data_IF_829634126622
#
_entry.id   IF_829634126622
#
_cell.length_a   1.000
_cell.length_b   1.000
_cell.length_c   1.000
_cell.angle_alpha   90.00
_cell.angle_beta   90.00
_cell.angle_gamma   90.00
#
_symmetry.space_group_name_H-M   'P 1'
#
loop_
_entity.id
_entity.type
_entity.pdbx_description
1 polymer ?
#
# COMPACT_ATOMS: atom_id res chain seq x y z
N UNK A 1 0.53 23.69 38.85
CA UNK A 1 1.38 24.44 37.99
C UNK A 1 1.80 23.33 36.62
N UNK A 2 0.57 23.07 35.48
CA UNK A 2 0.69 22.58 34.83
C UNK A 2 2.07 22.87 33.27
N UNK A 3 3.26 22.88 33.69
CA UNK A 3 4.41 23.90 32.83
C UNK A 3 4.09 23.43 31.10
N UNK A 4 3.46 23.97 30.55
CA UNK A 4 3.64 23.31 28.82
C UNK A 4 4.85 23.33 28.38
N UNK A 5 5.36 21.90 28.97
CA UNK A 5 7.22 21.63 28.64
C UNK A 5 7.69 21.32 27.25
N UNK A 6 6.35 21.98 26.10
CA UNK A 6 7.43 22.15 25.10
C UNK A 6 8.23 23.09 24.73
N UNK A 7 9.27 23.31 23.73
CA UNK A 7 10.29 24.23 23.01
C UNK A 7 9.13 24.66 21.66
N UNK A 8 8.69 26.22 22.08
CA UNK A 8 8.04 26.55 20.72
C UNK A 8 9.06 26.92 20.38
N UNK A 9 8.35 27.12 18.46
CA UNK A 9 9.33 27.59 17.67
C UNK A 9 9.96 28.52 17.87
N UNK A 10 8.94 29.79 17.93
CA UNK A 10 9.84 31.05 18.43
C UNK A 10 10.99 31.17 19.58
N UNK A 11 11.11 30.39 20.23
CA UNK A 11 12.42 30.33 20.90
C UNK A 11 13.38 29.71 20.32
N UNK A 12 13.10 28.56 19.99
CA UNK A 12 14.04 27.54 18.87
C UNK A 12 14.45 28.83 17.85
N UNK A 13 13.90 29.27 17.47
CA UNK A 13 14.58 30.18 16.75
C UNK A 13 15.35 31.14 16.92
N UNK A 14 15.18 31.52 17.88
CA UNK A 14 15.72 32.84 18.79
C UNK A 14 16.89 32.22 18.66
N UNK A 15 17.01 31.00 19.95
CA UNK A 15 18.81 30.67 19.55
C UNK A 15 19.09 29.98 18.17
N UNK A 16 18.87 29.37 17.29
CA UNK A 16 19.05 29.19 15.98
C UNK A 16 20.13 30.51 15.37
N UNK A 17 19.26 31.91 15.64
CA UNK A 17 19.63 33.04 14.96
C UNK A 17 21.10 33.72 16.07
N UNK A 18 20.62 33.16 17.68
CA UNK A 18 22.31 33.69 18.37
C UNK A 18 23.11 33.14 17.75
N UNK A 19 23.16 31.44 18.03
CA UNK A 19 24.25 30.30 17.52
C UNK A 19 24.31 30.33 19.03
N UNK A 20 23.61 30.33 19.89
CA UNK A 20 23.99 29.48 21.22
C UNK A 20 23.69 28.08 21.38
N UNK A 21 24.03 27.41 21.81
CA UNK A 21 23.51 26.10 22.34
C UNK A 21 22.93 26.10 23.55
N UNK A 22 21.69 25.47 23.54
CA UNK A 22 20.60 25.14 24.51
C UNK A 22 20.13 23.84 24.83
N UNK A 23 19.93 23.44 25.80
CA UNK A 23 19.24 21.86 25.67
C UNK A 23 17.81 22.26 26.87
N UNK A 24 16.17 21.37 26.14
CA UNK A 24 15.15 21.74 26.80
C UNK A 24 14.90 20.27 26.90
N UNK A 25 15.00 20.40 28.65
CA UNK A 25 14.65 18.65 29.06
C UNK A 25 13.23 18.88 29.12
N UNK A 26 12.60 17.93 28.32
CA UNK A 26 11.17 17.84 28.23
C UNK A 26 10.38 16.84 28.56
N UNK A 27 11.14 16.02 29.64
CA UNK A 27 10.65 14.21 30.22
C UNK A 27 10.43 14.90 31.80
N UNK A 28 9.69 14.89 32.34
CA UNK A 28 9.63 14.54 33.87
C UNK A 28 10.40 14.08 34.69
N UNK A 29 10.66 14.78 36.05
CA UNK A 29 11.83 13.80 36.84
C UNK A 29 11.36 12.59 37.20
N UNK A 30 12.49 11.31 37.13
CA UNK A 30 12.34 10.02 37.54
C UNK A 30 11.66 9.68 36.03
N UNK A 31 11.30 9.98 34.45
CA UNK A 31 11.12 9.35 33.23
C UNK A 31 12.32 9.22 32.73
N UNK A 32 12.30 8.34 31.84
CA UNK A 32 13.51 8.56 30.60
C UNK A 32 13.61 9.97 30.08
N UNK A 33 14.81 9.92 29.96
CA UNK A 33 15.41 11.42 29.97
C UNK A 33 15.15 12.07 28.06
N UNK A 34 14.62 12.99 28.04
CA UNK A 34 14.72 13.35 26.44
C UNK A 34 14.67 14.78 26.77
N UNK A 35 15.67 15.11 25.67
CA UNK A 35 16.19 16.58 25.62
C UNK A 35 15.83 16.94 24.28
N UNK A 36 15.42 18.45 23.93
CA UNK A 36 15.56 18.82 22.86
C UNK A 36 17.03 19.67 22.68
N UNK A 37 17.36 19.67 21.94
CA UNK A 37 18.66 20.22 21.62
C UNK A 37 18.85 21.59 20.44
N UNK A 38 19.46 22.60 20.72
CA UNK A 38 19.57 23.72 19.95
C UNK A 38 21.07 23.76 19.84
N UNK A 39 21.73 23.49 18.55
CA UNK A 39 23.41 23.26 18.76
C UNK A 39 23.89 24.37 17.90
N UNK A 40 25.03 24.92 18.33
CA UNK A 40 25.68 25.73 17.81
C UNK A 40 25.67 26.03 16.15
N UNK A 41 25.60 24.74 15.86
CA UNK A 41 26.02 24.59 14.04
C UNK A 41 24.71 25.19 13.59
N UNK A 42 23.73 25.64 14.43
CA UNK A 42 22.34 26.02 14.26
C UNK A 42 21.60 25.06 13.49
N UNK A 43 21.75 24.23 14.24
CA UNK A 43 21.12 22.56 14.17
C UNK A 43 20.10 22.26 15.05
N UNK A 44 18.72 21.35 14.93
CA UNK A 44 17.68 20.92 16.12
C UNK A 44 18.39 19.14 16.06
N UNK A 45 17.82 18.79 17.30
CA UNK A 45 18.03 17.48 17.70
C UNK A 45 17.27 17.21 18.51
N UNK A 46 16.58 15.57 18.98
CA UNK A 46 15.83 15.47 20.17
C UNK A 46 16.87 14.33 20.50
N UNK A 47 17.19 14.08 21.56
CA UNK A 47 18.03 13.39 22.47
C UNK A 47 17.24 12.33 23.32
N UNK A 48 16.97 10.83 23.16
CA UNK A 48 16.10 9.84 23.56
C UNK A 48 16.92 8.94 24.31
N UNK A 49 16.75 8.62 26.14
CA UNK A 49 17.06 7.60 26.08
C UNK A 49 16.71 6.56 26.02
N UNK A 50 17.84 5.74 25.63
CA UNK A 50 17.50 4.26 25.21
C UNK A 50 18.46 3.48 26.41
N UNK A 51 17.20 2.47 27.19
CA UNK A 51 17.54 1.58 28.22
C UNK A 51 18.53 0.39 27.43
N UNK A 52 19.23 -0.17 28.47
CA UNK A 52 20.10 -1.62 27.84
C UNK A 52 19.61 -2.72 26.80
N UNK A 53 18.15 -2.90 26.76
CA UNK A 53 17.37 -3.55 26.18
C UNK A 53 17.11 -3.30 24.75
N UNK A 54 16.84 -1.28 24.60
CA UNK A 54 16.20 -1.28 23.82
C UNK A 54 17.16 -0.61 22.47
N UNK A 55 16.42 -1.25 21.57
CA UNK A 55 17.35 -0.22 20.13
C UNK A 55 16.64 0.36 19.94
N UNK A 56 18.26 1.21 18.65
CA UNK A 56 17.90 2.21 17.87
C UNK A 56 17.23 2.66 16.89
N UNK A 57 16.81 3.48 17.68
CA UNK A 57 15.31 3.92 16.04
C UNK A 57 15.93 3.53 14.82
N UNK A 58 15.66 3.58 13.91
CA UNK A 58 16.03 3.11 12.41
C UNK A 58 15.02 4.14 11.36
N UNK A 59 15.69 5.06 11.29
CA UNK A 59 14.82 6.05 10.07
C UNK A 59 14.82 5.22 8.85
N UNK A 60 13.83 5.26 7.89
CA UNK A 60 13.73 4.63 6.60
C UNK A 60 13.68 6.17 5.19
N UNK A 61 14.26 7.18 5.84
CA UNK A 61 14.15 8.07 4.67
C UNK A 61 15.79 8.74 5.46
N UNK A 62 15.97 9.25 4.04
CA UNK A 62 17.38 9.32 3.45
C UNK A 62 17.56 10.86 4.67
N UNK A 63 16.54 12.21 4.87
CA UNK A 63 16.87 13.21 5.16
C UNK A 63 16.89 13.06 6.98
N UNK A 64 16.56 11.88 7.67
CA UNK A 64 16.40 12.36 8.93
C UNK A 64 17.63 11.18 9.39
N UNK A 65 18.86 11.30 10.16
CA UNK A 65 19.52 10.63 10.95
C UNK A 65 19.35 10.47 11.98
N UNK A 66 19.69 9.40 12.18
CA UNK A 66 19.12 8.53 13.90
C UNK A 66 20.73 8.10 14.42
N UNK A 67 21.50 8.50 15.02
CA UNK A 67 22.65 8.06 15.47
C UNK A 67 22.53 7.58 17.19
N UNK A 68 23.16 6.42 17.74
CA UNK A 68 23.54 6.34 19.06
C UNK A 68 24.71 7.38 19.80
N UNK A 69 24.66 7.91 20.72
CA UNK A 69 25.53 9.17 21.41
C UNK A 69 25.79 8.87 22.80
N UNK A 70 26.93 9.01 23.51
CA UNK A 70 26.79 9.27 24.75
C UNK A 70 26.37 10.36 25.64
N UNK A 71 25.57 10.59 25.77
CA UNK A 71 25.28 12.36 27.18
C UNK A 71 25.25 11.88 28.60
N UNK A 72 26.13 12.42 29.18
CA UNK A 72 25.74 12.55 30.44
C UNK A 72 26.31 11.11 31.27
N UNK A 73 26.81 10.42 30.46
CA UNK A 73 26.50 8.93 31.04
C UNK A 73 25.72 8.14 30.43
N UNK A 74 24.77 8.55 29.79
CA UNK A 74 23.48 7.79 29.45
C UNK A 74 23.96 7.76 28.43
N UNK A 75 23.02 6.39 27.73
CA UNK A 75 23.09 5.61 25.99
C UNK A 75 22.06 6.46 25.31
N UNK A 76 21.91 7.41 24.26
CA UNK A 76 20.57 7.97 24.16
C UNK A 76 21.20 7.95 22.45
N UNK A 77 19.78 8.14 21.78
CA UNK A 77 19.47 8.04 20.63
C UNK A 77 19.12 9.93 19.84
N UNK A 78 20.64 10.29 19.12
CA UNK A 78 20.29 11.35 18.77
C UNK A 78 19.05 11.67 16.82
N UNK A 79 17.84 12.31 17.39
CA UNK A 79 17.46 12.39 16.03
C UNK A 79 17.75 13.93 15.38
N UNK A 80 18.10 13.74 14.09
CA UNK A 80 18.37 15.21 13.45
C UNK A 80 17.84 15.44 12.19
N UNK A 81 18.08 16.16 11.82
CA UNK A 81 17.89 16.02 9.87
C UNK A 81 19.09 16.91 9.25
N UNK A 82 19.03 16.40 7.84
CA UNK A 82 20.21 16.16 7.11
C UNK A 82 20.18 18.06 6.42
N UNK A 83 19.15 18.25 6.09
CA UNK A 83 18.62 19.80 5.59
C UNK A 83 18.04 20.84 6.61
N UNK A 84 18.84 21.76 6.56
CA UNK A 84 18.45 22.96 7.15
C UNK A 84 17.30 23.98 7.06
N UNK A 85 17.00 23.92 5.36
CA UNK A 85 15.97 24.19 4.91
C UNK A 85 14.31 23.38 5.87
N UNK A 86 14.18 22.46 6.01
CA UNK A 86 13.66 21.63 6.37
C UNK A 86 13.55 21.75 8.37
N UNK A 87 13.99 22.80 8.82
CA UNK A 87 14.05 23.11 10.42
C UNK A 87 12.94 23.01 11.60
N UNK A 88 11.93 24.14 10.42
CA UNK A 88 10.87 23.96 11.31
C UNK A 88 9.92 22.75 11.13
N UNK A 89 9.80 22.43 9.80
CA UNK A 89 8.84 20.79 9.48
C UNK A 89 9.55 19.80 10.78
N UNK A 90 10.92 20.19 10.59
CA UNK A 90 11.09 19.23 11.46
C UNK A 90 11.26 19.00 13.04
N UNK A 91 11.15 20.05 13.50
CA UNK A 91 10.76 20.70 14.93
C UNK A 91 9.75 20.13 15.21
N UNK A 92 8.76 20.34 13.96
CA UNK A 92 7.46 19.84 14.82
C UNK A 92 6.73 17.85 15.03
N UNK A 93 7.98 17.59 13.60
CA UNK A 93 8.55 16.02 13.87
C UNK A 93 9.18 15.12 15.11
N UNK A 94 10.19 16.38 15.56
CA UNK A 94 10.39 15.98 17.23
C UNK A 94 9.66 16.16 18.12
N UNK A 95 8.83 17.16 18.33
CA UNK A 95 7.85 17.57 19.49
C UNK A 95 6.62 16.37 19.21
N UNK A 96 6.35 15.99 18.42
CA UNK A 96 5.55 14.52 18.36
C UNK A 96 5.83 13.16 18.50
N UNK A 97 7.81 13.16 18.55
CA UNK A 97 8.01 12.02 18.62
C UNK A 97 8.22 12.20 20.28
N UNK A 98 8.95 13.35 20.41
CA UNK A 98 8.76 13.64 22.45
C UNK A 98 7.57 13.27 22.66
N UNK A 99 6.50 14.00 22.76
CA UNK A 99 5.39 14.05 23.07
C UNK A 99 4.82 11.80 23.28
N UNK A 100 4.73 11.45 22.36
CA UNK A 100 4.97 9.98 22.34
C UNK A 100 5.80 9.11 23.24
N UNK A 101 6.87 9.79 23.60
CA UNK A 101 7.73 9.22 24.26
C UNK A 101 7.22 9.44 25.86
N UNK A 102 7.22 10.72 26.32
CA UNK A 102 6.63 11.28 27.55
C UNK A 102 5.63 11.01 27.94
N UNK A 103 4.47 11.21 26.99
CA UNK A 103 3.25 11.40 27.33
C UNK A 103 2.42 9.81 27.07
N UNK A 104 3.17 9.14 25.74
CA UNK A 104 2.39 8.36 25.72
C UNK A 104 3.13 6.81 25.75
N UNK A 105 4.30 7.41 26.53
CA UNK A 105 4.91 6.02 27.39
C UNK A 105 5.53 4.94 26.29
N UNK A 106 5.06 5.35 24.82
CA UNK A 106 6.24 4.37 24.16
C UNK A 106 7.75 4.56 24.28
N UNK A 107 8.41 3.36 23.85
CA UNK A 107 10.01 3.44 23.62
C UNK A 107 10.44 4.41 22.27
N UNK A 108 11.46 4.51 22.44
CA UNK A 108 11.56 5.32 21.28
C UNK A 108 11.75 5.03 19.80
N UNK A 109 12.02 3.71 19.82
CA UNK A 109 12.29 2.67 18.34
C UNK A 109 10.70 3.04 17.84
N UNK A 110 9.50 2.77 18.78
CA UNK A 110 7.96 2.90 18.71
C UNK A 110 7.59 4.50 18.56
N UNK A 111 8.09 5.24 18.98
CA UNK A 111 7.89 6.77 18.68
C UNK A 111 7.64 7.41 17.35
N UNK A 112 9.07 6.94 17.46
CA UNK A 112 9.48 7.54 16.22
C UNK A 112 9.09 7.07 14.80
N UNK A 113 9.05 5.59 14.96
CA UNK A 113 8.48 4.53 13.86
C UNK A 113 6.98 5.20 13.27
N UNK A 114 5.99 5.30 14.40
CA UNK A 114 4.67 5.95 14.61
C UNK A 114 4.81 7.33 14.21
N UNK A 115 5.83 7.98 14.73
CA UNK A 115 5.25 9.56 13.67
C UNK A 115 6.22 9.87 12.67
N UNK A 116 6.88 8.93 12.19
CA UNK A 116 7.33 8.86 10.86
C UNK A 116 6.17 8.35 9.64
N UNK A 117 5.71 7.13 10.15
CA UNK A 117 4.17 6.56 9.62
C UNK A 117 3.04 7.79 9.52
N UNK A 118 2.68 8.24 10.05
CA UNK A 118 1.80 9.56 10.59
C UNK A 118 2.05 10.52 9.72
N UNK A 119 3.42 11.02 9.77
CA UNK A 119 3.61 12.09 9.02
C UNK A 119 3.88 11.75 7.35
N UNK A 120 4.51 10.24 7.53
CA UNK A 120 4.45 9.84 5.66
C UNK A 120 2.99 9.80 4.81
N UNK A 121 1.92 9.05 5.90
CA UNK A 121 0.52 9.16 5.61
C UNK A 121 0.20 10.59 5.09
N UNK A 122 0.42 11.65 5.58
CA UNK A 122 -0.09 12.98 5.80
C UNK A 122 0.83 13.41 4.71
N UNK A 123 2.06 13.28 3.94
CA UNK A 123 2.46 13.76 3.17
C UNK A 123 3.12 12.95 1.63
N UNK A 124 2.89 11.96 1.82
CA UNK A 124 1.82 11.30 0.89
C UNK A 124 0.78 11.61 -0.03
N UNK A 125 0.63 12.55 -0.61
CA UNK A 125 -0.44 12.44 -1.59
C UNK A 125 -1.07 11.04 -2.03
N UNK A 126 -1.82 10.88 -2.41
CA UNK A 126 -2.60 9.36 -2.53
C UNK A 126 -1.80 9.45 -4.47
N UNK A 127 -0.81 8.87 -4.25
CA UNK A 127 -0.53 8.52 -6.10
C UNK A 127 -2.04 8.76 -6.75
N UNK A 128 -1.71 9.54 -7.46
CA UNK A 128 -2.77 9.09 -8.29
C UNK A 128 -2.65 7.54 -8.76
N UNK A 129 -3.50 6.57 -8.85
CA UNK A 129 -3.63 5.52 -9.79
C UNK A 129 -2.88 5.68 -10.81
N UNK A 130 -2.26 4.92 -11.50
CA UNK A 130 -1.68 4.82 -13.18
C UNK A 130 -3.22 4.35 -13.21
N UNK A 131 -3.02 4.41 -14.96
CA UNK A 131 -4.18 4.04 -15.94
C UNK A 131 -4.21 2.52 -15.86
N UNK A 132 -3.31 2.21 -16.06
CA UNK A 132 -3.26 0.73 -15.63
C UNK A 132 -3.86 -0.08 -14.47
N UNK A 133 -3.81 0.78 -13.31
CA UNK A 133 -4.06 0.49 -12.22
C UNK A 133 -5.52 0.67 -11.81
N UNK A 134 -5.86 1.65 -12.86
CA UNK A 134 -7.46 2.34 -12.73
C UNK A 134 -8.20 0.81 -13.16
N UNK A 135 -8.05 0.52 -15.08
CA UNK A 135 -8.49 -0.07 -15.56
C UNK A 135 -8.36 -1.69 -15.05
N UNK A 136 -7.68 -1.92 -14.67
CA UNK A 136 -6.76 -3.64 -13.07
C UNK A 136 -8.42 -3.19 -12.38
N UNK A 137 -8.39 -2.71 -11.41
CA UNK A 137 -9.16 -2.32 -10.72
C UNK A 137 -10.31 -2.51 -11.01
N UNK A 138 -10.79 -1.74 -12.00
CA UNK A 138 -12.09 -1.85 -12.95
C UNK A 138 -12.58 -2.99 -13.67
N UNK A 139 -11.57 -3.85 -14.19
CA UNK A 139 -11.73 -5.69 -14.57
C UNK A 139 -11.74 -6.21 -12.77
N UNK A 140 -11.32 -6.43 -12.13
CA UNK A 140 -11.27 -7.12 -10.64
C UNK A 140 -13.13 -6.34 -10.46
N UNK A 141 -13.51 -5.03 -10.19
CA UNK A 141 -14.86 -4.74 -10.11
C UNK A 141 -15.45 -5.65 -10.93
N UNK A 142 -15.65 -5.44 -12.09
CA UNK A 142 -16.42 -6.76 -13.25
C UNK A 142 -16.81 -7.88 -12.59
N UNK A 143 -15.75 -8.55 -12.28
CA UNK A 143 -15.39 -9.86 -11.64
C UNK A 143 -16.17 -9.78 -10.67
N UNK A 144 -15.67 -8.96 -9.93
CA UNK A 144 -16.39 -9.34 -8.42
C UNK A 144 -18.14 -9.08 -8.26
N UNK A 145 -19.02 -7.97 -9.46
CA UNK A 145 -20.00 -8.36 -9.23
C UNK A 145 -20.51 -9.35 -10.32
N UNK A 146 -19.79 -10.28 -10.79
CA UNK A 146 -20.59 -11.78 -11.49
C UNK A 146 -20.27 -12.78 -10.13
N UNK A 147 -19.45 -12.44 -9.41
CA UNK A 147 -19.52 -13.61 -8.28
C UNK A 147 -20.16 -13.16 -7.66
N UNK A 148 -20.54 -12.01 -7.09
CA UNK A 148 -21.97 -11.36 -6.34
C UNK A 148 -22.94 -11.82 -6.64
N UNK A 149 -23.31 -11.60 -8.26
CA UNK A 149 -24.18 -12.81 -8.89
C UNK A 149 -24.63 -14.05 -8.55
N UNK A 150 -23.67 -14.94 -8.72
CA UNK A 150 -23.90 -16.09 -8.55
C UNK A 150 -23.66 -16.61 -7.08
N UNK A 151 -22.57 -15.90 -6.43
CA UNK A 151 -22.51 -16.70 -4.89
C UNK A 151 -23.02 -15.49 -3.68
N UNK A 152 -23.71 -14.32 -3.64
CA UNK A 152 -24.19 -13.06 -3.02
C UNK A 152 -22.58 -12.00 -2.79
N UNK A 153 -23.53 -10.81 -2.14
CA UNK A 153 -22.32 -9.92 -2.19
C UNK A 153 -21.06 -10.48 -1.03
N UNK A 154 -21.83 -11.03 0.26
CA UNK A 154 -20.59 -11.21 1.21
C UNK A 154 -19.67 -12.20 0.75
N UNK A 155 -19.96 -13.61 0.08
CA UNK A 155 -19.17 -13.99 0.08
C UNK A 155 -18.18 -13.60 -1.27
N UNK A 156 -18.75 -12.80 -2.43
CA UNK A 156 -17.78 -12.28 -3.46
C UNK A 156 -16.70 -11.21 -2.70
N UNK A 157 -17.11 -10.51 -1.80
CA UNK A 157 -16.17 -9.42 -1.10
C UNK A 157 -15.22 -10.08 -0.07
N UNK A 158 -15.67 -11.40 0.39
CA UNK A 158 -14.81 -12.27 1.09
C UNK A 158 -13.79 -12.96 0.70
N UNK A 159 -14.08 -13.46 -0.93
CA UNK A 159 -13.11 -13.94 -1.82
C UNK A 159 -12.28 -12.68 -2.60
N UNK A 160 -12.52 -11.73 -2.34
CA UNK A 160 -11.48 -10.64 -3.12
C UNK A 160 -10.01 -10.56 -2.35
N UNK A 161 -9.02 -10.68 -2.61
CA UNK A 161 -7.77 -10.27 -2.21
C UNK A 161 -6.97 -9.57 -3.10
N UNK A 162 -7.49 -9.16 -4.18
CA UNK A 162 -6.23 -8.24 -5.12
C UNK A 162 -5.85 -6.73 -4.46
N UNK A 163 -6.53 -5.89 -3.56
CA UNK A 163 -6.10 -4.96 -2.69
C UNK A 163 -5.16 -5.07 -1.69
N UNK A 164 -5.31 -6.38 -1.11
CA UNK A 164 -4.53 -7.12 -0.19
C UNK A 164 -3.19 -7.62 -1.21
N UNK A 165 -2.88 -7.51 -1.95
CA UNK A 165 -1.34 -8.01 -3.02
C UNK A 165 -1.24 -9.14 -2.52
N UNK A 166 -2.19 -10.34 -2.72
CA UNK A 166 -2.25 -11.68 -2.55
C UNK A 166 -1.86 -12.42 -4.03
N UNK A 167 -1.24 -13.69 -3.94
CA UNK A 167 -0.56 -14.06 -5.31
C UNK A 167 -1.87 -14.21 -6.63
N UNK A 168 -3.26 -14.16 -6.18
CA UNK A 168 -4.15 -14.16 -6.33
C UNK A 168 -5.71 -12.94 -6.29
N UNK A 169 -6.35 -12.59 -7.32
CA UNK A 169 -7.16 -11.52 -7.41
C UNK A 169 -8.57 -11.85 -6.11
N UNK A 170 -9.09 -13.51 -6.38
CA UNK A 170 -10.09 -13.82 -6.37
C UNK A 170 -10.03 -15.29 -5.36
N UNK A 171 -9.97 -15.52 -4.15
CA UNK A 171 -9.92 -16.98 -3.66
C UNK A 171 -11.20 -17.17 -3.09
N UNK A 172 -11.70 -17.89 -4.15
CA UNK A 172 -13.05 -18.78 -4.08
C UNK A 172 -12.80 -19.69 -2.97
N UNK A 173 -14.11 -20.20 -2.72
CA UNK A 173 -14.39 -22.08 -2.48
C UNK A 173 -13.51 -22.96 -3.05
N UNK A 174 -13.52 -23.00 -3.94
CA UNK A 174 -13.44 -24.25 -5.43
C UNK A 174 -12.39 -23.63 -5.99
N UNK A 175 -11.69 -22.55 -6.36
CA UNK A 175 -10.97 -22.12 -7.30
C UNK A 175 -10.62 -20.90 -6.45
N UNK A 176 -9.66 -20.55 -8.11
CA UNK A 176 -8.77 -18.87 -7.60
C UNK A 176 -9.06 -18.57 -8.90
N UNK A 177 -8.90 -16.87 -8.82
CA UNK A 177 -9.37 -16.28 -9.95
C UNK A 177 -8.11 -15.05 -10.14
N UNK A 178 -7.41 -15.07 -11.51
CA UNK A 178 -6.31 -13.83 -11.58
C UNK A 178 -7.34 -13.22 -12.84
N UNK A 179 -7.52 -11.93 -12.51
CA UNK A 179 -7.92 -10.98 -13.62
C UNK A 179 -6.85 -10.08 -13.76
N UNK A 180 -6.59 -10.22 -14.98
CA UNK A 180 -5.67 -8.89 -15.88
C UNK A 180 -6.96 -8.12 -16.71
N UNK A 181 -6.93 -6.88 -16.91
CA UNK A 181 -7.22 -5.83 -17.85
C UNK A 181 -6.05 -5.09 -18.90
N UNK A 182 -6.48 -5.04 -19.77
CA UNK A 182 -5.65 -4.07 -20.78
C UNK A 182 -6.78 -2.87 -22.08
N UNK A 183 -6.20 -2.17 -22.08
CA UNK A 183 -7.27 -1.24 -23.31
C UNK A 183 -6.55 -1.27 -24.27
N UNK A 184 -5.36 -2.03 -23.99
CA UNK A 184 -4.70 -2.57 -25.59
C UNK A 184 -5.50 -3.11 -26.37
N UNK A 185 -5.33 -3.39 -28.36
CA UNK A 185 -6.43 -4.07 -29.22
C UNK A 185 -5.91 -5.47 -28.85
N UNK A 186 -4.64 -5.92 -28.80
CA UNK A 186 -4.10 -6.99 -28.34
C UNK A 186 -4.83 -7.79 -26.67
N UNK A 187 -4.90 -8.63 -26.75
CA UNK A 187 -5.04 -9.17 -24.96
C UNK A 187 -3.28 -9.55 -24.67
N UNK A 188 -2.67 -8.72 -25.02
CA UNK A 188 -1.58 -8.62 -24.10
C UNK A 188 -1.50 -8.33 -22.64
N UNK A 189 -1.05 -9.28 -21.80
CA UNK A 189 -0.61 -9.54 -20.33
C UNK A 189 0.78 -9.03 -19.78
N UNK A 190 1.08 -8.46 -18.95
CA UNK A 190 2.17 -8.24 -18.23
C UNK A 190 1.85 -9.28 -17.04
N UNK A 191 2.71 -10.11 -16.51
CA UNK A 191 2.99 -10.96 -15.65
C UNK A 191 3.85 -11.30 -14.92
N UNK A 192 3.79 -10.94 -13.53
CA UNK A 192 5.41 -10.25 -12.23
C UNK A 192 5.08 -11.66 -11.81
N UNK A 193 6.60 -12.37 -11.52
CA UNK A 193 6.59 -13.31 -10.36
C UNK A 193 6.54 -14.22 -11.34
N UNK A 194 6.57 -15.89 -10.13
CA UNK A 194 6.03 -17.37 -10.48
C UNK A 194 4.35 -17.23 -9.92
N UNK A 195 4.03 -16.60 -9.36
CA UNK A 195 3.29 -17.19 -8.57
C UNK A 195 1.71 -16.52 -9.14
N UNK A 196 1.59 -15.46 -9.77
CA UNK A 196 0.01 -15.23 -10.05
C UNK A 196 -0.09 -16.18 -11.22
N UNK A 197 0.26 -16.85 -12.14
CA UNK A 197 -0.27 -18.18 -13.21
C UNK A 197 -0.26 -19.19 -12.63
N UNK A 198 0.10 -19.96 -11.11
CA UNK A 198 0.94 -20.76 -10.69
C UNK A 198 -0.79 -21.30 -9.40
N UNK A 199 -1.70 -22.20 -9.76
CA UNK A 199 -2.70 -22.76 -9.40
C UNK A 199 -2.29 -23.08 -7.53
N UNK A 200 -2.87 -23.03 -6.95
CA UNK A 200 -3.00 -22.91 -5.40
C UNK A 200 -3.18 -24.44 -5.29
N UNK A 201 -2.20 -25.36 -4.42
CA UNK A 201 -2.32 -26.89 -4.21
C UNK A 201 -3.93 -27.33 -3.97
N UNK A 202 -4.07 -28.19 -4.96
CA UNK A 202 -5.43 -29.09 -5.18
C UNK A 202 -6.88 -27.84 -5.63
N UNK A 203 -6.57 -26.44 -6.24
CA UNK A 203 -7.57 -25.64 -6.65
C UNK A 203 -6.86 -25.26 -8.23
N UNK A 204 -8.62 -25.06 -8.95
CA UNK A 204 -7.84 -24.83 -10.32
C UNK A 204 -7.85 -22.86 -10.26
N UNK A 205 -7.35 -22.50 -10.86
CA UNK A 205 -6.88 -21.43 -11.27
C UNK A 205 -7.46 -20.86 -12.41
N UNK A 206 -8.25 -19.58 -12.76
CA UNK A 206 -8.96 -19.42 -13.22
C UNK A 206 -8.76 -17.81 -13.83
N UNK A 207 -8.20 -17.65 -15.20
CA UNK A 207 -7.38 -16.53 -15.70
C UNK A 207 -8.76 -15.79 -16.18
N UNK A 208 -8.96 -14.35 -16.07
CA UNK A 208 -9.30 -13.61 -16.66
C UNK A 208 -9.09 -12.30 -17.40
N UNK A 209 -9.38 -12.41 -18.24
CA UNK A 209 -9.22 -11.42 -19.42
C UNK A 209 -10.22 -10.20 -19.46
N UNK A 210 -10.08 -9.02 -19.68
CA UNK A 210 -11.09 -7.70 -19.80
C UNK A 210 -9.80 -7.37 -20.68
N UNK A 211 -10.78 -6.58 -22.08
CA UNK A 211 -10.31 -5.49 -22.75
C UNK A 211 -11.35 -4.61 -22.40
N UNK A 212 -10.32 -3.51 -21.79
CA UNK A 212 -11.39 -2.20 -22.33
C UNK A 212 -10.99 -0.66 -22.90
N UNK A 213 -12.26 0.03 -23.39
CA UNK A 213 -11.91 1.03 -24.46
C UNK A 213 -12.55 2.36 -23.88
N UNK A 214 -12.19 3.77 -24.22
CA UNK A 214 -12.92 4.69 -24.07
C UNK A 214 -14.15 4.96 -24.36
N UNK A 215 -15.08 5.22 -23.15
CA UNK A 215 -16.45 4.67 -23.24
C UNK A 215 -17.09 6.36 -23.43
N UNK A 216 -16.19 7.31 -23.49
CA UNK A 216 -17.35 8.74 -24.12
C UNK A 216 -18.06 8.75 -22.70
N UNK A 217 -19.52 9.15 -23.23
CA UNK A 217 -20.73 9.51 -22.72
C UNK A 217 -21.20 7.99 -21.75
N UNK A 218 -21.33 6.86 -23.13
CA UNK A 218 -21.38 5.40 -22.60
C UNK A 218 -20.41 4.68 -21.68
N UNK A 219 -19.44 5.15 -20.94
CA UNK A 219 -18.66 4.82 -20.39
C UNK A 219 -18.70 4.70 -18.46
N UNK A 220 -17.92 4.44 -17.89
CA UNK A 220 -18.57 4.25 -16.65
C UNK A 220 -16.92 5.09 -16.19
N UNK A 221 -16.80 5.92 -14.93
CA UNK A 221 -15.75 5.98 -14.19
C UNK A 221 -15.48 5.13 -13.02
N UNK A 222 -13.99 5.00 -12.81
CA UNK A 222 -13.60 3.85 -11.53
C UNK A 222 -14.66 4.35 -10.26
N UNK A 223 -14.72 5.68 -9.85
CA UNK A 223 -15.33 6.17 -8.82
C UNK A 223 -17.28 5.62 -8.94
N UNK A 224 -17.56 5.79 -10.30
CA UNK A 224 -18.75 5.19 -10.16
C UNK A 224 -18.89 4.20 -10.05
N UNK A 225 -17.79 3.23 -10.30
CA UNK A 225 -18.00 2.02 -10.11
C UNK A 225 -17.76 1.21 -8.96
N UNK A 226 -17.08 2.00 -8.20
CA UNK A 226 -16.69 1.65 -6.56
C UNK A 226 -18.04 2.22 -5.64
N UNK A 227 -18.81 3.23 -5.92
CA UNK A 227 -19.77 3.58 -5.28
C UNK A 227 -21.44 2.62 -6.21
N UNK A 228 -21.23 2.19 -7.12
CA UNK A 228 -22.34 1.55 -6.99
C UNK A 228 -21.95 -0.21 -6.70
N UNK A 229 -21.11 -0.65 -6.49
CA UNK A 229 -20.46 -1.90 -5.67
C UNK A 229 -20.63 -1.73 -4.23
N UNK A 230 -20.05 -0.24 -3.56
CA UNK A 230 -20.92 -0.33 -2.43
C UNK A 230 -22.12 0.20 -1.81
N UNK A 231 -22.74 0.81 -2.95
CA UNK A 231 -24.44 0.81 -2.83
C UNK A 231 -25.22 -0.54 -2.96
N UNK A 232 -24.65 -1.87 -3.37
CA UNK A 232 -25.12 -3.04 -3.88
C UNK A 232 -24.96 -3.79 -2.72
N UNK A 233 -23.64 -3.33 -2.13
CA UNK A 233 -23.38 -4.41 -0.78
C UNK A 233 -24.12 -3.81 0.64
N UNK A 234 -24.16 -2.24 0.44
CA UNK A 234 -24.98 -2.15 1.32
C UNK A 234 -26.61 -2.62 1.90
N UNK A 235 -27.01 -2.15 0.55
CA UNK A 235 -28.28 -2.82 0.70
C UNK A 235 -28.40 -4.31 0.60
N UNK A 236 -27.94 -5.27 0.13
CA UNK A 236 -27.29 -6.68 -0.17
C UNK A 236 -26.85 -7.41 0.98
N UNK A 237 -25.53 -6.52 1.23
CA UNK A 237 -24.75 -7.55 2.38
C UNK A 237 -24.57 -6.15 3.34
N UNK A 238 -24.97 -5.77 4.37
CA UNK A 238 -24.43 -4.35 4.95
C UNK A 238 -23.16 -5.10 5.81
N UNK A 239 -23.37 -6.34 6.27
CA UNK A 239 -22.05 -6.90 6.98
C UNK A 239 -21.07 -7.11 6.52
N UNK A 240 -20.40 -6.93 5.38
CA UNK A 240 -19.61 -6.79 4.42
C UNK A 240 -19.13 -5.59 3.96
N UNK A 241 -19.93 -4.79 4.29
CA UNK A 241 -19.60 -3.43 4.30
C UNK A 241 -17.66 -2.76 4.90
N UNK A 242 -17.87 -2.75 5.82
CA UNK A 242 -16.84 -2.62 6.47
C UNK A 242 -15.51 -3.22 5.87
N UNK A 243 -15.19 -4.79 5.59
CA UNK A 243 -14.19 -5.23 4.90
C UNK A 243 -14.22 -4.61 3.17
N UNK A 244 -15.56 -4.15 2.79
CA UNK A 244 -15.15 -3.71 1.41
C UNK A 244 -14.10 -2.28 1.74
N UNK A 245 -15.01 -1.64 2.43
CA UNK A 245 -14.31 -0.53 2.81
C UNK A 245 -12.48 -0.41 3.16
N UNK A 246 -12.36 -1.51 4.28
CA UNK A 246 -10.81 -1.63 4.26
C UNK A 246 -10.30 -1.83 2.96
N UNK A 247 -10.86 -3.47 2.34
CA UNK A 247 -10.21 -3.22 0.87
C UNK A 247 -9.52 -2.15 -0.24
N UNK A 248 -11.13 -1.15 -0.12
CA UNK A 248 -10.72 -0.05 -1.21
C UNK A 248 -9.83 0.99 -0.21
N UNK A 249 -10.21 1.06 1.12
CA UNK A 249 -8.89 2.44 1.66
C UNK A 249 -7.71 2.61 1.57
N UNK A 250 -6.86 1.08 1.10
CA UNK A 250 -5.82 1.14 0.29
C UNK A 250 -5.55 1.82 -1.05
N UNK A 251 -6.70 2.26 -1.47
CA UNK A 251 -6.88 2.29 -2.81
C UNK A 251 -7.04 4.15 -3.29
N UNK A 252 -6.37 4.67 -3.50
CA UNK A 252 -6.16 6.32 -3.48
C UNK A 252 -7.14 6.18 -4.76
N UNK A 253 -8.44 6.34 -4.84
CA UNK A 253 -9.51 7.13 -5.69
C UNK A 253 -9.63 8.23 -5.93
N UNK A 254 -9.61 8.35 -7.80
CA UNK A 254 -9.37 9.81 -8.34
C UNK A 254 -10.54 10.72 -7.19
N UNK A 255 -10.09 12.07 -7.32
CA UNK A 255 -10.70 12.82 -6.65
C UNK A 255 -10.98 13.91 -7.91
N UNK A 256 -11.70 14.03 -8.60
CA UNK A 256 -12.00 15.29 -9.85
C UNK A 256 -13.08 14.77 -11.03
N UNK A 257 -13.05 16.22 -11.73
CA UNK A 257 -14.33 15.74 -12.23
C UNK A 257 -13.81 15.35 -14.14
N UNK A 258 -12.55 14.67 -14.61
CA UNK A 258 -12.22 14.50 -15.26
C UNK A 258 -11.50 13.13 -15.41
N UNK A 259 -12.35 12.22 -14.61
CA UNK A 259 -11.81 11.00 -14.76
C UNK A 259 -12.23 10.39 -16.45
N UNK A 260 -11.39 9.66 -16.54
CA UNK A 260 -11.67 8.88 -18.12
C UNK A 260 -12.83 7.95 -17.69
N UNK A 261 -13.62 7.72 -18.54
CA UNK A 261 -14.73 6.62 -18.84
C UNK A 261 -14.39 5.60 -19.92
N UNK A 262 -14.65 4.36 -18.98
CA UNK A 262 -14.14 3.07 -19.61
C UNK A 262 -15.55 2.37 -19.68
N UNK A 263 -15.39 1.45 -21.01
CA UNK A 263 -16.42 0.26 -20.99
C UNK A 263 -15.70 -1.11 -22.07
N UNK A 264 -16.32 -1.74 -21.35
CA UNK A 264 -15.92 -3.18 -22.10
C UNK A 264 -15.65 -3.57 -23.25
N UNK A 265 -14.26 -3.78 -23.84
CA UNK A 265 -14.50 -3.56 -25.48
C UNK A 265 -14.64 -4.99 -26.01
N UNK A 266 -14.62 -6.18 -25.32
CA UNK A 266 -14.80 -7.55 -25.86
C UNK A 266 -15.31 -7.80 -24.88
N UNK A 267 -16.31 -9.14 -25.60
CA UNK A 267 -16.11 -10.08 -24.05
C UNK A 267 -14.78 -11.28 -23.17
N UNK A 268 -15.18 -10.54 -21.94
CA UNK A 268 -14.25 -11.11 -21.54
C UNK A 268 -13.57 -12.56 -21.79
N UNK A 269 -11.96 -12.65 -21.80
CA UNK A 269 -11.98 -13.95 -22.18
C UNK A 269 -11.67 -14.86 -20.53
N UNK A 270 -12.11 -16.14 -20.95
CA UNK A 270 -12.13 -17.03 -19.42
C UNK A 270 -11.19 -18.52 -19.83
N UNK A 271 -10.01 -18.49 -19.15
CA UNK A 271 -9.22 -19.12 -19.60
C UNK A 271 -8.35 -19.90 -18.00
N UNK A 272 -8.85 -21.42 -18.56
CA UNK A 272 -8.13 -22.01 -16.82
C UNK A 272 -6.32 -21.93 -17.14
N UNK A 273 -5.88 -22.15 -15.83
CA UNK A 273 -4.50 -22.21 -15.90
C UNK A 273 -4.19 -23.52 -16.07
N UNK A 274 -4.15 -24.11 -17.11
CA UNK A 274 -3.78 -25.64 -17.72
C UNK A 274 -2.40 -25.76 -18.39
N UNK A 275 -1.99 -26.53 -18.87
CA UNK A 275 -0.35 -27.09 -19.59
C UNK A 275 -0.33 -26.11 -20.60
N UNK A 276 -1.86 -25.78 -21.34
CA UNK A 276 -1.70 -25.43 -22.64
C UNK A 276 -1.71 -23.56 -22.42
N UNK A 277 -2.02 -23.12 -21.12
CA UNK A 277 -1.86 -22.08 -20.90
C UNK A 277 -0.24 -21.33 -20.71
N UNK A 278 -0.40 -19.74 -21.13
CA UNK A 278 1.16 -19.77 -21.84
C UNK A 278 1.74 -19.21 -20.23
N UNK A 279 2.13 -19.88 -19.04
CA UNK A 279 2.72 -19.32 -17.98
C UNK A 279 4.09 -20.00 -17.65
N UNK A 280 5.07 -18.84 -16.79
CA UNK A 280 6.42 -20.05 -16.56
C UNK A 280 6.38 -19.97 -14.87
N UNK A 281 6.61 -21.01 -14.90
CA UNK A 281 7.17 -21.40 -13.47
C UNK A 281 8.56 -21.52 -13.16
N UNK A 282 8.43 -21.87 -11.85
CA UNK A 282 10.09 -21.71 -11.38
C UNK A 282 11.17 -23.28 -12.38
N UNK A 283 10.27 -23.83 -12.76
CA UNK A 283 11.20 -24.93 -14.15
C UNK A 283 11.94 -24.32 -14.45
N UNK A 284 11.13 -23.04 -15.16
CA UNK A 284 12.60 -22.64 -16.37
C UNK A 284 13.75 -22.18 -16.08
N UNK A 285 13.92 -22.23 -14.08
CA UNK A 285 15.12 -21.91 -13.80
C UNK A 285 15.89 -23.41 -13.77
N UNK A 286 15.50 -24.21 -14.07
CA UNK A 286 15.92 -25.60 -13.89
C UNK A 286 17.31 -26.05 -14.65
N UNK A 287 17.53 -24.99 -16.31
CA UNK A 287 18.63 -25.23 -17.31
C UNK A 287 19.64 -24.34 -16.47
N UNK A 288 19.73 -23.65 -15.32
CA UNK A 288 20.64 -22.55 -14.68
C UNK A 288 21.33 -23.41 -13.52
N UNK A 289 22.50 -23.62 -13.42
CA UNK A 289 23.42 -23.84 -12.10
C UNK A 289 22.53 -23.65 -11.02
N UNK A 290 22.65 -24.76 -9.89
CA UNK A 290 21.48 -24.41 -9.14
C UNK A 290 21.83 -22.90 -8.01
N UNK A 291 23.02 -22.28 -7.89
CA UNK A 291 23.18 -21.12 -7.27
C UNK A 291 23.09 -19.85 -7.89
N UNK A 292 23.07 -20.07 -9.50
CA UNK A 292 22.49 -18.94 -10.15
C UNK A 292 20.89 -18.88 -10.23
N UNK A 293 20.50 -19.75 -10.30
CA UNK A 293 18.28 -20.35 -10.27
C UNK A 293 18.14 -19.36 -9.18
N UNK A 294 19.16 -19.95 -7.91
CA UNK A 294 18.53 -19.65 -6.42
C UNK A 294 18.33 -17.66 -6.38
N UNK A 295 19.40 -17.39 -6.82
CA UNK A 295 19.63 -16.12 -7.05
C UNK A 295 18.66 -15.07 -7.72
N UNK A 296 18.06 -15.75 -8.36
CA UNK A 296 16.86 -15.28 -9.55
C UNK A 296 16.07 -15.08 -8.21
N UNK A 297 15.60 -13.34 -8.21
CA UNK A 297 14.43 -13.19 -7.03
C UNK A 297 13.20 -12.73 -7.84
N UNK A 298 12.89 -12.22 -8.90
CA UNK A 298 11.79 -11.98 -9.81
C UNK A 298 12.04 -12.50 -11.12
N UNK A 299 10.98 -12.37 -11.95
CA UNK A 299 10.73 -12.44 -13.09
C UNK A 299 9.50 -11.36 -13.97
N UNK A 300 9.51 -10.88 -14.87
CA UNK A 300 8.67 -10.34 -15.69
C UNK A 300 8.41 -10.71 -16.68
N UNK A 301 7.55 -11.11 -17.38
CA UNK A 301 6.90 -11.24 -19.30
C UNK A 301 5.53 -11.02 -19.06
N UNK A 302 5.52 -10.81 -20.38
CA UNK A 302 4.34 -10.53 -21.06
C UNK A 302 3.85 -11.83 -22.39
N UNK A 303 2.43 -11.82 -22.10
CA UNK A 303 1.46 -13.16 -22.64
C UNK A 303 0.64 -12.52 -23.69
N UNK A 304 0.28 -13.07 -24.43
CA UNK A 304 -0.32 -12.86 -25.61
C UNK A 304 -1.44 -14.03 -25.92
N UNK A 305 -2.87 -13.57 -25.70
CA UNK A 305 -4.19 -14.26 -25.54
C UNK A 305 -4.53 -13.79 -26.84
N UNK A 306 -4.10 -13.30 -27.85
CA UNK A 306 -4.60 -13.14 -28.82
C UNK A 306 -4.87 -13.95 -30.03
N UNK A 307 -6.54 -14.39 -30.05
CA UNK A 307 -6.96 -15.84 -30.60
C UNK A 307 -7.14 -16.75 -29.50
N UNK A 308 -6.99 -17.32 -28.56
CA UNK A 308 -7.35 -18.09 -27.62
C UNK A 308 -8.84 -18.28 -27.54
N UNK A 309 -9.00 -19.56 -27.39
CA UNK A 309 -10.64 -19.16 -27.29
C UNK A 309 -11.07 -19.78 -25.62
N UNK A 310 -12.04 -19.80 -25.23
CA UNK A 310 -12.15 -19.46 -23.89
C UNK A 310 -12.10 -21.42 -23.55
N UNK A 311 -11.85 -21.37 -22.15
CA UNK A 311 -11.76 -22.68 -21.82
C UNK A 311 -12.81 -23.41 -21.52
N UNK A 312 -13.19 -24.84 -21.71
CA UNK A 312 -14.91 -25.25 -21.30
C UNK A 312 -15.24 -25.75 -20.03
N UNK A 313 -15.84 -25.70 -19.18
CA UNK A 313 -16.35 -25.55 -18.24
C UNK A 313 -16.08 -24.91 -16.89
N UNK A 314 -15.95 -23.21 -17.57
CA UNK A 314 -15.09 -22.61 -16.50
C UNK A 314 -16.71 -22.36 -15.07
N UNK A 315 -16.54 -22.17 -13.93
CA UNK A 315 -17.38 -21.83 -12.71
C UNK A 315 -18.33 -20.89 -12.96
N UNK A 316 -19.53 -21.37 -12.39
CA UNK A 316 -21.10 -20.53 -12.73
C UNK A 316 -20.67 -18.86 -12.91
N UNK A 317 -20.34 -18.71 -11.29
CA UNK A 317 -19.81 -17.25 -11.19
C UNK A 317 -18.85 -16.73 -12.89
N UNK A 318 -18.46 -17.59 -13.23
CA UNK A 318 -17.54 -16.89 -14.93
C UNK A 318 -18.13 -17.04 -15.87
N UNK A 319 -19.21 -17.75 -16.04
CA UNK A 319 -20.31 -18.33 -17.46
C UNK A 319 -21.25 -16.74 -17.85
N UNK A 320 -21.64 -15.71 -16.58
CA UNK A 320 -22.50 -14.90 -17.02
C UNK A 320 -21.98 -13.99 -17.99
N UNK A 321 -22.38 -13.02 -18.02
CA UNK A 321 -22.02 -11.66 -18.86
C UNK A 321 -21.49 -10.64 -17.63
N UNK A 322 -20.26 -10.23 -17.97
CA UNK A 322 -19.37 -9.31 -17.33
C UNK A 322 -20.15 -7.74 -17.52
N UNK A 323 -20.18 -7.35 -16.87
CA UNK A 323 -20.43 -6.26 -17.18
C UNK A 323 -19.88 -5.54 -15.86
N UNK A 324 -19.72 -3.53 -16.36
CA UNK A 324 -19.25 -2.42 -15.33
C UNK A 324 -20.06 -2.46 -14.15
N UNK A 325 -20.05 -2.50 -13.26
CA UNK A 325 -20.87 -2.35 -11.63
C UNK A 325 -21.68 -0.70 -12.46
N UNK A 326 -23.30 -0.99 -12.65
CA UNK A 326 -24.05 0.19 -12.86
C UNK A 326 -24.75 0.90 -11.54
#
# INVERSE_FOLDING_TARGET
MTADSRASWSEVEEYLESGLSVSFPLAAPGSPRVDYVVSDDRDIALHLQLSPRQRLPRSPHPLIRVEEIAHQGLRMARLRTTQRNLLRDFHDLLCAVADRVTVERRTPEQAFGETVRAWRALLEKPRELSMERRIGLMGELTVLGSLAAAHGWAAAVESWKGPLGEEHDFSAEAYDIEVKTTSAEERRHSVHGFGQLTPSPGRPLWFVSVQMTRGGAAGRTLTQCVESVRSEVADQAPGALDRLDALLGGVALPRGQDEERWRIRTVPLVLETDDRFPSLDRSVLAGLPKEAGERIKSIAYDIDLTGMEPSPGPPEALCGPFRLPQ
#
